data_IF_667918018692
#
_entry.id   IF_667918018692
#
_cell.length_a   1.000
_cell.length_b   1.000
_cell.length_c   1.000
_cell.angle_alpha   90.00
_cell.angle_beta   90.00
_cell.angle_gamma   90.00
#
_symmetry.space_group_name_H-M   'P 1'
#
loop_
_entity.id
_entity.type
_entity.pdbx_description
1 polymer ?
#
# COMPACT_ATOMS: atom_id res chain seq x y z
N UNK A 1 7.16 -10.52 -14.21
CA UNK A 1 6.19 -9.45 -13.93
C UNK A 1 4.76 -10.03 -13.41
N UNK A 2 4.27 -9.38 -11.73
CA UNK A 2 3.23 -9.87 -11.68
C UNK A 2 2.19 -9.08 -12.81
N UNK A 3 1.76 -9.60 -13.16
CA UNK A 3 0.40 -9.72 -13.69
C UNK A 3 -0.85 -9.02 -12.88
N UNK A 4 -1.35 -8.14 -13.16
CA UNK A 4 -2.61 -7.64 -12.81
C UNK A 4 -3.66 -8.33 -12.16
N UNK A 5 -3.62 -9.67 -12.59
CA UNK A 5 -4.55 -10.57 -12.81
C UNK A 5 -4.35 -11.86 -11.21
N UNK A 6 -3.23 -12.04 -11.25
CA UNK A 6 -2.16 -12.42 -9.74
C UNK A 6 -2.55 -11.37 -8.73
N UNK A 7 -2.05 -10.18 -8.75
CA UNK A 7 -2.02 -9.16 -7.52
C UNK A 7 -4.03 -9.00 -7.11
N UNK A 8 -4.67 -9.25 -8.56
CA UNK A 8 -6.03 -9.72 -8.18
C UNK A 8 -6.62 -10.34 -7.17
N UNK A 9 -6.06 -11.53 -7.47
CA UNK A 9 -6.08 -12.99 -6.78
C UNK A 9 -5.84 -12.84 -5.18
N UNK A 10 -4.46 -12.65 -4.98
CA UNK A 10 -4.22 -11.82 -3.76
C UNK A 10 -4.86 -10.75 -2.89
N UNK A 11 -5.34 -10.00 -3.50
CA UNK A 11 -6.10 -9.10 -2.60
C UNK A 11 -7.75 -9.05 -2.58
N UNK A 12 -8.44 -10.07 -3.26
CA UNK A 12 -9.33 -11.08 -2.92
C UNK A 12 -9.12 -11.77 -1.91
N UNK A 13 -8.30 -12.43 -1.16
CA UNK A 13 -8.92 -12.14 -0.09
C UNK A 13 -8.52 -11.60 1.17
N UNK A 14 -8.14 -10.41 1.16
CA UNK A 14 -8.87 -9.32 2.20
C UNK A 14 -10.14 -8.65 2.10
N UNK A 15 -10.51 -9.06 0.38
CA UNK A 15 -11.93 -8.06 0.48
C UNK A 15 -12.51 -7.75 -0.63
N UNK A 16 -13.64 -6.97 -1.04
CA UNK A 16 -14.14 -6.78 -1.49
C UNK A 16 -13.31 -6.24 -2.72
N UNK A 17 -13.35 -6.68 -4.61
CA UNK A 17 -12.81 -5.51 -5.00
C UNK A 17 -13.47 -5.66 -6.36
N UNK A 18 -13.73 -4.20 -6.89
CA UNK A 18 -14.56 -3.56 -8.54
C UNK A 18 -13.83 -2.74 -8.65
N UNK A 19 -13.78 -3.52 -9.82
CA UNK A 19 -13.15 -2.20 -11.17
C UNK A 19 -13.50 -0.61 -11.08
N UNK A 20 -12.45 -0.05 -10.65
CA UNK A 20 -12.93 1.06 -10.36
C UNK A 20 -12.26 2.10 -11.33
N UNK A 21 -12.91 2.85 -12.54
CA UNK A 21 -12.64 3.48 -13.85
C UNK A 21 -12.09 4.95 -13.85
N UNK A 22 -11.31 5.02 -14.53
CA UNK A 22 -10.48 6.61 -14.24
C UNK A 22 -11.13 7.58 -13.75
N UNK A 23 -12.85 7.69 -14.61
CA UNK A 23 -13.65 8.85 -14.20
C UNK A 23 -14.10 9.07 -12.73
N UNK A 24 -13.85 8.06 -11.89
CA UNK A 24 -13.89 7.81 -10.42
C UNK A 24 -12.67 9.03 -10.17
N UNK A 25 -11.55 9.08 -10.39
CA UNK A 25 -10.36 10.10 -9.70
C UNK A 25 -11.12 11.38 -9.72
N UNK A 26 -10.73 12.30 -8.63
CA UNK A 26 -11.38 13.32 -8.08
C UNK A 26 -9.90 14.22 -7.93
N UNK A 27 -8.75 13.61 -8.24
CA UNK A 27 -7.74 14.61 -7.74
C UNK A 27 -7.46 15.81 -9.02
N UNK A 28 -6.90 16.32 -8.62
CA UNK A 28 -6.31 18.30 -9.33
C UNK A 28 -5.37 17.25 -10.34
N UNK A 29 -4.26 16.64 -9.79
CA UNK A 29 -3.66 16.31 -10.43
C UNK A 29 -4.10 15.02 -11.31
N UNK A 30 -3.23 14.71 -13.08
CA UNK A 30 -3.40 13.79 -13.83
C UNK A 30 -3.26 12.33 -13.00
N UNK A 31 -4.02 11.46 -12.92
CA UNK A 31 -4.18 10.25 -12.59
C UNK A 31 -3.03 9.08 -13.76
N UNK A 32 -1.76 9.02 -13.02
CA UNK A 32 -0.78 8.40 -14.10
C UNK A 32 -1.36 6.99 -14.29
N UNK A 33 -1.09 6.30 -15.78
CA UNK A 33 -1.62 5.40 -16.28
C UNK A 33 -1.85 4.09 -15.39
N UNK A 34 -0.27 3.88 -14.95
CA UNK A 34 0.03 2.54 -13.97
C UNK A 34 -1.12 2.37 -12.60
N UNK A 35 -1.68 3.95 -12.11
CA UNK A 35 -2.64 4.08 -11.19
C UNK A 35 -4.49 3.46 -11.48
N UNK A 36 -4.39 3.93 -12.88
CA UNK A 36 -5.76 3.85 -13.62
C UNK A 36 -5.61 1.80 -13.80
N UNK A 37 -4.71 1.54 -14.51
CA UNK A 37 -5.06 0.41 -14.64
C UNK A 37 -4.72 -0.64 -13.15
N UNK A 38 -3.86 -0.20 -12.27
CA UNK A 38 -4.21 -1.04 -11.42
C UNK A 38 -5.60 -0.66 -10.00
N UNK A 39 -6.79 0.41 -10.56
CA UNK A 39 -7.72 0.50 -9.65
C UNK A 39 -8.72 -0.66 -10.99
N UNK A 40 -8.72 0.11 -12.01
CA UNK A 40 -9.22 -0.69 -13.50
C UNK A 40 -9.57 -2.52 -12.98
N UNK A 41 -7.90 -2.76 -13.03
CA UNK A 41 -8.03 -4.65 -12.71
C UNK A 41 -7.70 -4.85 -11.63
N UNK A 42 -7.14 -4.37 -10.65
CA UNK A 42 -7.34 -4.90 -9.16
C UNK A 42 -8.56 -4.33 -8.34
N UNK A 43 -8.61 -2.63 -8.05
CA UNK A 43 -10.17 -2.14 -8.00
C UNK A 43 -10.19 -2.57 -6.32
N UNK A 44 -9.06 -2.05 -4.86
CA UNK A 44 -9.82 -2.33 -3.88
C UNK A 44 -10.95 -1.56 -3.25
N UNK A 45 -11.97 -2.01 -3.13
CA UNK A 45 -13.02 -1.64 -2.72
C UNK A 45 -13.59 -1.97 -1.34
N UNK A 46 -12.88 -2.65 -0.17
CA UNK A 46 -13.67 -3.10 0.71
C UNK A 46 -14.87 -3.22 1.00
N UNK A 47 -15.46 -3.30 2.30
CA UNK A 47 -16.52 -3.60 2.32
C UNK A 47 -17.03 -2.58 3.57
N UNK A 48 -18.49 -1.97 3.09
CA UNK A 48 -19.22 -0.86 4.13
C UNK A 48 -19.33 -1.43 5.58
N UNK A 49 -18.37 -0.97 6.64
CA UNK A 49 -18.48 -1.63 7.98
C UNK A 49 -19.65 -0.86 9.02
N UNK A 50 -20.22 0.85 7.85
CA UNK A 50 -20.90 1.14 8.74
C UNK A 50 -22.03 1.93 7.69
N UNK A 51 -23.16 2.02 8.11
CA UNK A 51 -24.26 2.26 7.39
C UNK A 51 -23.47 4.04 6.98
N UNK A 52 -23.70 4.32 5.48
CA UNK A 52 -23.64 5.90 5.00
C UNK A 52 -22.03 5.93 4.91
N UNK A 53 -20.71 5.32 5.45
CA UNK A 53 -19.81 5.64 5.22
C UNK A 53 -18.89 5.06 3.79
N UNK A 54 -19.29 4.08 2.72
CA UNK A 54 -19.47 3.91 1.59
C UNK A 54 -18.21 2.54 1.85
N UNK A 55 -17.50 2.46 0.59
CA UNK A 55 -16.46 1.42 0.92
C UNK A 55 -15.11 2.20 1.24
N UNK A 56 -14.04 1.55 2.55
CA UNK A 56 -13.35 2.20 3.04
C UNK A 56 -11.85 1.66 2.20
N UNK A 57 -12.23 0.75 1.52
CA UNK A 57 -10.89 0.34 0.62
C UNK A 57 -10.42 -1.21 1.32
N UNK A 58 -9.07 -2.06 1.22
CA UNK A 58 -8.51 -2.90 1.56
C UNK A 58 -6.85 -2.66 2.38
N UNK A 59 -7.47 -2.93 4.11
CA UNK A 59 -6.30 -3.70 4.75
C UNK A 59 -5.63 -5.02 4.60
N UNK A 60 -4.52 -4.70 4.10
CA UNK A 60 -3.47 -6.60 4.40
C UNK A 60 -3.49 -7.01 5.24
N UNK A 61 -4.28 -7.43 6.10
CA UNK A 61 -4.42 -8.10 7.48
C UNK A 61 -3.36 -7.19 8.52
N UNK A 62 -2.49 -8.32 9.00
CA UNK A 62 -1.55 -7.69 10.38
C UNK A 62 -0.22 -6.43 9.62
N UNK A 63 -0.07 -6.82 8.33
CA UNK A 63 0.89 -5.32 7.95
C UNK A 63 -0.13 -4.10 7.86
N UNK A 64 -1.00 -3.83 8.36
CA UNK A 64 -1.70 -2.55 8.46
C UNK A 64 -1.80 -1.30 6.89
N UNK A 65 -1.37 -2.07 5.84
CA UNK A 65 -1.43 -1.47 4.54
C UNK A 65 -2.54 -1.71 3.97
N UNK A 66 -2.74 -0.20 4.14
CA UNK A 66 -4.23 0.30 3.91
C UNK A 66 -4.16 0.71 2.05
N UNK A 67 -4.95 0.30 0.92
CA UNK A 67 -5.13 0.85 0.08
C UNK A 67 -6.71 1.15 -0.02
N UNK A 68 -6.85 3.06 0.01
CA UNK A 68 -8.23 3.30 -0.50
C UNK A 68 -8.70 3.16 -1.87
N UNK A 69 -10.24 3.31 -1.51
CA UNK A 69 -10.57 3.35 -2.88
C UNK A 69 -10.70 4.55 -4.11
N UNK A 70 -10.66 4.33 -5.33
CA UNK A 70 -9.76 5.72 -6.44
C UNK A 70 -10.91 6.75 -6.03
N UNK A 71 -12.00 7.19 -5.68
CA UNK A 71 -12.49 8.11 -5.74
C UNK A 71 -12.48 8.57 -3.93
N UNK A 72 -11.75 8.12 -3.50
CA UNK A 72 -11.07 8.60 -2.12
C UNK A 72 -9.96 8.98 -2.36
N UNK A 73 -8.67 8.13 -2.84
CA UNK A 73 -7.51 8.19 -3.23
C UNK A 73 -7.15 9.79 -2.78
N UNK A 74 -7.49 11.01 -3.63
CA UNK A 74 -7.23 11.98 -2.92
C UNK A 74 -7.75 12.83 -1.71
N UNK A 75 -8.38 12.53 -1.62
CA UNK A 75 -8.66 13.03 0.00
C UNK A 75 -7.63 12.58 0.87
N UNK A 76 -7.19 10.85 0.55
CA UNK A 76 -6.43 10.26 1.83
C UNK A 76 -4.71 11.64 1.18
N UNK A 77 -4.78 11.89 0.63
CA UNK A 77 -3.54 12.72 0.63
C UNK A 77 -3.66 13.87 1.75
N UNK A 78 -4.51 14.25 2.34
CA UNK A 78 -4.69 15.05 3.65
C UNK A 78 -3.97 14.20 4.94
N UNK A 79 -3.11 15.21 5.46
CA UNK A 79 -2.16 14.69 6.17
C UNK A 79 -0.05 14.92 5.38
N UNK A 80 -0.80 14.58 4.44
CA UNK A 80 0.83 14.27 3.47
C UNK A 80 1.39 15.39 2.73
N UNK A 81 0.32 15.75 1.55
CA UNK A 81 0.02 16.89 0.59
C UNK A 81 -0.21 18.32 1.13
N UNK A 82 -1.30 17.96 2.10
CA UNK A 82 -1.92 19.30 2.91
C UNK A 82 -2.18 18.95 4.28
N UNK A 83 -1.78 20.00 4.69
CA UNK A 83 -2.78 19.59 6.09
C UNK A 83 -3.97 19.67 6.50
N UNK A 84 -4.37 18.19 6.94
CA UNK A 84 -5.80 18.15 7.12
C UNK A 84 -6.30 19.12 7.71
N UNK A 85 -6.11 20.52 8.91
CA UNK A 85 -7.19 21.06 8.93
C UNK A 85 -7.41 22.36 8.61
N UNK A 86 -6.06 23.03 8.25
CA UNK A 86 -5.99 24.04 7.70
C UNK A 86 -5.78 24.14 6.13
N UNK A 87 -6.11 23.52 5.42
CA UNK A 87 -5.89 22.86 4.14
C UNK A 87 -4.38 23.23 3.02
N UNK A 88 -3.65 23.88 4.37
CA UNK A 88 -2.41 24.68 3.59
C UNK A 88 -1.12 23.36 3.03
N UNK A 89 -0.47 23.67 2.08
CA UNK A 89 0.32 22.74 1.25
C UNK A 89 1.61 22.36 1.91
N UNK A 90 1.66 20.65 2.27
CA UNK A 90 3.04 20.48 3.17
C UNK A 90 4.17 21.05 2.21
N UNK A 91 5.33 21.83 3.14
CA UNK A 91 6.48 22.15 2.00
C UNK A 91 7.08 20.93 1.19
N UNK A 92 7.51 19.95 2.42
CA UNK A 92 8.48 19.08 2.16
C UNK A 92 7.87 17.93 1.35
N UNK A 93 6.43 18.27 0.72
CA UNK A 93 6.31 16.71 0.50
C UNK A 93 5.76 17.21 -1.48
N UNK A 94 6.61 16.45 -1.96
CA UNK A 94 6.59 16.83 -3.50
C UNK A 94 6.15 17.01 -4.67
N UNK A 95 5.54 17.82 -5.57
CA UNK A 95 4.55 17.70 -6.32
C UNK A 95 3.94 16.71 -6.87
N UNK A 96 5.13 15.76 -7.36
CA UNK A 96 5.38 14.21 -8.13
C UNK A 96 5.30 13.53 -7.26
N UNK A 97 4.93 13.52 -5.97
CA UNK A 97 4.47 12.68 -5.17
C UNK A 97 3.19 12.23 -5.26
N UNK A 98 2.76 10.89 -5.29
CA UNK A 98 1.28 10.52 -4.91
C UNK A 98 1.36 9.42 -3.94
N UNK A 99 0.29 9.53 -2.45
CA UNK A 99 0.68 8.62 -1.68
C UNK A 99 -0.86 7.10 -2.12
N UNK A 100 -0.48 6.42 -1.94
CA UNK A 100 -1.34 5.20 -2.53
C UNK A 100 -1.75 4.02 -2.07
N UNK A 101 -0.87 4.18 -1.12
CA UNK A 101 -1.33 3.42 0.28
C UNK A 101 -0.49 3.61 1.18
N UNK A 102 -0.93 3.44 2.56
CA UNK A 102 -0.52 3.95 3.57
C UNK A 102 -0.35 2.77 4.80
N UNK A 103 0.55 2.40 5.77
CA UNK A 103 0.94 1.75 7.35
C UNK A 103 0.90 2.50 8.24
N UNK A 104 -0.59 2.94 9.20
CA UNK A 104 -0.08 3.62 10.43
C UNK A 104 0.53 4.77 10.16
N UNK A 105 0.01 5.82 8.83
CA UNK A 105 0.02 7.56 9.09
C UNK A 105 1.60 7.47 8.19
N UNK A 106 2.64 6.20 8.24
CA UNK A 106 3.51 6.02 7.09
C UNK A 106 2.67 5.75 5.45
N UNK A 107 3.48 7.00 4.61
CA UNK A 107 3.57 6.53 3.08
C UNK A 107 3.30 5.94 2.49
N UNK A 108 3.17 4.79 1.26
CA UNK A 108 3.84 4.40 0.09
C UNK A 108 3.18 5.82 -0.69
N UNK A 109 4.50 6.07 -2.06
CA UNK A 109 4.25 7.25 -1.90
C UNK A 109 4.76 6.60 -3.92
N UNK A 110 3.75 6.88 -4.71
CA UNK A 110 4.40 6.95 -6.09
C UNK A 110 5.30 8.02 -6.69
N UNK A 111 6.25 7.85 -6.83
CA UNK A 111 6.51 8.99 -7.35
C UNK A 111 6.57 9.44 -9.09
N UNK A 112 5.43 10.13 -9.18
CA UNK A 112 5.00 10.09 -10.56
C UNK A 112 6.32 10.72 -11.73
N UNK A 113 7.20 11.14 -11.48
CA UNK A 113 8.60 10.80 -12.11
C UNK A 113 9.16 9.95 -12.81
N UNK A 114 9.62 9.00 -11.81
CA UNK A 114 10.17 7.63 -11.83
C UNK A 114 9.35 6.78 -12.35
N UNK A 115 8.12 6.63 -11.76
CA UNK A 115 7.39 5.26 -11.47
C UNK A 115 7.09 4.47 -10.32
N UNK A 116 8.69 4.79 -9.04
CA UNK A 116 9.39 3.72 -8.62
C UNK A 116 7.96 4.30 -7.09
N UNK A 117 7.95 2.45 -6.14
CA UNK A 117 7.36 3.65 -5.27
C UNK A 117 7.99 3.88 -3.72
N UNK A 118 8.12 4.88 -3.12
CA UNK A 118 9.08 5.18 -1.93
C UNK A 118 7.77 5.13 -0.84
N UNK A 119 8.76 4.92 0.40
CA UNK A 119 7.74 5.05 1.71
C UNK A 119 8.81 6.20 2.49
N UNK A 120 7.55 6.54 3.60
CA UNK A 120 8.66 7.80 4.13
C UNK A 120 7.79 7.24 5.46
N UNK A 121 8.46 7.94 6.75
CA UNK A 121 8.14 7.80 8.33
C UNK A 121 7.40 8.94 8.43
N UNK A 122 6.22 8.94 8.87
CA UNK A 122 5.75 10.28 9.61
C UNK A 122 6.72 10.76 11.31
N UNK A 123 6.58 11.69 11.24
CA UNK A 123 7.10 12.16 12.49
C UNK A 123 8.84 12.71 12.52
N UNK A 124 9.05 12.33 11.58
CA UNK A 124 10.59 12.62 11.66
C UNK A 124 11.10 14.37 11.31
N UNK A 125 9.83 14.67 11.26
CA UNK A 125 10.15 16.95 11.02
C UNK A 125 9.86 16.58 9.09
N UNK A 126 10.54 16.06 8.58
CA UNK A 126 10.64 15.84 6.72
C UNK A 126 10.19 14.45 6.41
N UNK A 127 9.68 14.74 5.37
CA UNK A 127 9.51 13.68 4.64
C UNK A 127 10.34 12.98 3.75
N UNK A 128 11.72 12.03 4.37
CA UNK A 128 12.65 11.58 3.66
C UNK A 128 12.22 9.82 3.30
N UNK A 129 11.73 9.80 2.10
CA UNK A 129 11.39 9.03 1.28
C UNK A 129 12.78 7.75 0.87
N UNK A 130 12.26 6.66 1.08
CA UNK A 130 13.54 5.91 0.44
C UNK A 130 12.77 4.75 -0.96
N UNK A 131 13.42 4.23 -1.62
CA UNK A 131 12.15 3.34 -2.75
C UNK A 131 12.56 2.15 -1.87
N UNK A 132 11.07 1.38 -2.02
CA UNK A 132 10.70 0.05 -1.53
C UNK A 132 10.51 -1.09 -2.61
N UNK A 133 9.73 -0.44 -4.40
CA UNK A 133 9.74 -1.29 -4.77
C UNK A 133 9.62 -0.23 -6.53
N UNK A 134 9.96 -0.82 -7.50
CA UNK A 134 10.11 -0.27 -8.67
C UNK A 134 9.51 -0.14 -9.75
N UNK A 135 8.29 -0.47 -9.18
CA UNK A 135 6.92 0.20 -10.23
C UNK A 135 5.84 -0.33 -8.69
N UNK A 136 4.43 0.41 -9.10
CA UNK A 136 3.25 -0.56 -8.14
C UNK A 136 2.75 -1.62 -8.31
N UNK A 137 2.93 -2.38 -9.34
CA UNK A 137 2.18 -3.82 -9.39
C UNK A 137 3.53 -4.01 -8.68
N UNK A 138 4.73 -4.09 -8.62
CA UNK A 138 5.49 -4.85 -7.77
C UNK A 138 5.24 -4.55 -5.98
N UNK A 139 5.44 -3.59 -5.84
CA UNK A 139 5.02 -2.71 -4.57
C UNK A 139 3.83 -3.34 -4.20
N UNK A 140 2.22 -4.13 -5.27
CA UNK A 140 1.12 -4.42 -4.44
C UNK A 140 1.72 -5.89 -4.03
N UNK A 141 2.41 -6.62 -5.18
CA UNK A 141 2.51 -8.04 -4.84
C UNK A 141 2.82 -8.18 -3.98
N UNK A 142 4.48 -7.45 -3.61
CA UNK A 142 5.07 -7.55 -2.41
C UNK A 142 4.35 -7.68 -1.06
N UNK A 143 3.44 -6.54 -0.48
CA UNK A 143 3.11 -6.04 0.34
C UNK A 143 1.50 -7.00 0.13
N UNK A 144 0.65 -8.27 -0.85
CA UNK A 144 -0.19 -9.08 -0.50
C UNK A 144 0.21 -10.35 -0.06
N UNK A 145 2.03 -10.30 -0.57
CA UNK A 145 2.52 -11.56 -0.16
C UNK A 145 2.67 -11.63 1.01
N UNK A 146 3.42 -10.47 2.17
CA UNK A 146 3.59 -10.68 3.24
C UNK A 146 2.09 -10.39 3.46
N UNK A 147 0.98 -9.77 3.49
CA UNK A 147 -0.33 -9.81 4.22
C UNK A 147 -1.25 -10.98 4.11
N UNK A 148 -0.77 -12.22 3.26
CA UNK A 148 -0.67 -13.45 2.96
C UNK A 148 -0.54 -14.29 3.97
N UNK A 149 1.09 -14.17 4.08
CA UNK A 149 1.80 -14.90 5.00
C UNK A 149 0.48 -14.63 6.88
N UNK A 150 0.59 -13.32 7.24
CA UNK A 150 -0.22 -12.68 8.14
C UNK A 150 -1.70 -13.68 8.43
N UNK A 151 -1.79 -13.39 7.50
CA UNK A 151 -3.58 -14.12 7.19
C UNK A 151 -3.91 -15.40 7.65
N UNK A 152 -2.84 -16.56 6.87
CA UNK A 152 -3.05 -17.93 7.14
C UNK A 152 -1.94 -18.07 8.06
N UNK A 153 -1.14 -17.42 8.87
CA UNK A 153 -0.81 -17.65 10.44
C UNK A 153 -1.80 -17.22 11.39
N UNK A 154 -2.74 -16.09 11.13
CA UNK A 154 -3.70 -15.61 11.97
C UNK A 154 -3.00 -15.54 13.59
N UNK A 155 -4.06 -16.07 14.48
CA UNK A 155 -2.96 -16.25 15.79
C UNK A 155 -1.88 -16.80 15.81
N UNK A 156 -1.63 -17.84 15.11
CA UNK A 156 -0.09 -18.31 15.20
C UNK A 156 0.79 -17.15 14.69
N UNK A 157 0.89 -16.07 14.32
CA UNK A 157 1.66 -15.36 13.19
C UNK A 157 2.76 -14.84 14.68
N UNK A 158 2.58 -14.82 15.79
CA UNK A 158 3.27 -14.35 17.13
C UNK A 158 3.40 -14.88 17.98
N UNK A 159 4.44 -15.25 19.11
CA UNK A 159 4.74 -15.69 20.12
C UNK A 159 4.31 -14.82 21.20
N UNK A 160 4.38 -15.50 22.42
CA UNK A 160 3.72 -14.42 24.07
C UNK A 160 4.54 -12.88 24.27
N UNK A 161 5.94 -13.00 23.42
CA UNK A 161 6.57 -11.64 23.37
C UNK A 161 6.39 -11.07 22.66
N UNK A 162 5.01 -10.73 21.58
CA UNK A 162 4.50 -10.52 20.60
C UNK A 162 5.49 -10.01 18.98
N UNK A 163 6.45 -11.15 19.28
CA UNK A 163 7.21 -10.88 18.17
C UNK A 163 6.93 -11.64 16.83
N UNK A 164 7.24 -11.52 15.83
CA UNK A 164 6.84 -13.05 14.84
C UNK A 164 7.48 -13.74 14.70
N UNK A 165 6.97 -14.86 14.70
CA UNK A 165 7.52 -15.94 14.86
C UNK A 165 8.54 -16.46 13.46
N UNK A 166 9.90 -17.25 13.64
CA UNK A 166 10.62 -17.12 13.17
C UNK A 166 10.12 -17.88 11.25
N UNK A 167 9.31 -18.94 11.57
CA UNK A 167 8.79 -19.51 10.56
C UNK A 167 7.98 -18.88 9.50
N UNK A 168 7.19 -17.93 10.11
CA UNK A 168 6.20 -16.94 9.48
C UNK A 168 7.29 -15.81 8.77
N UNK A 169 8.23 -15.19 9.38
CA UNK A 169 9.44 -14.32 8.96
C UNK A 169 10.43 -14.94 7.75
N UNK A 170 10.90 -16.43 8.08
CA UNK A 170 11.22 -16.53 6.78
C UNK A 170 10.17 -17.38 5.62
N UNK A 171 8.88 -17.22 6.06
CA UNK A 171 7.78 -17.47 4.85
C UNK A 171 7.72 -16.16 3.92
N UNK A 172 7.48 -15.18 4.88
CA UNK A 172 7.40 -13.41 4.64
C UNK A 172 8.81 -13.56 3.58
N UNK A 173 10.25 -13.73 3.85
CA UNK A 173 10.96 -13.29 2.97
C UNK A 173 11.26 -14.09 1.69
N UNK A 174 11.28 -15.15 1.84
CA UNK A 174 10.63 -16.22 0.60
C UNK A 174 9.63 -16.11 0.16
N UNK A 175 8.72 -15.43 -0.13
CA UNK A 175 7.75 -15.00 -0.75
C UNK A 175 7.90 -13.36 -1.04
N UNK A 176 8.52 -12.93 -0.15
CA UNK A 176 9.38 -11.27 -0.83
C UNK A 176 10.78 -11.53 -1.71
N UNK A 177 11.11 -11.92 -1.67
CA UNK A 177 12.43 -12.75 -2.88
C UNK A 177 12.01 -13.05 -3.97
N UNK A 178 10.91 -14.18 -4.16
CA UNK A 178 10.31 -14.33 -5.13
C UNK A 178 9.17 -13.18 -6.04
N UNK A 179 8.72 -12.02 -5.34
CA UNK A 179 8.45 -11.09 -6.05
C UNK A 179 9.13 -9.97 -6.63
N UNK A 180 9.92 -9.70 -5.54
CA UNK A 180 11.36 -8.80 -5.94
C UNK A 180 12.52 -9.10 -6.68
N UNK A 181 12.99 -10.29 -6.50
CA UNK A 181 13.80 -11.40 -7.24
C UNK A 181 15.19 -10.68 -6.46
N UNK A 182 15.54 -10.23 -5.40
CA UNK A 182 16.75 -9.88 -4.45
C UNK A 182 16.03 -10.44 -3.35
N UNK A 183 16.52 -10.40 -2.37
CA UNK A 183 16.98 -11.54 -0.47
C UNK A 183 17.18 -9.69 0.03
N UNK A 184 17.91 -9.40 -0.68
CA UNK A 184 18.60 -8.09 -0.01
C UNK A 184 16.89 -7.01 0.29
N UNK A 185 16.21 -6.83 -0.86
CA UNK A 185 14.99 -6.17 -1.48
C UNK A 185 14.13 -6.50 -0.56
N UNK A 186 13.99 -8.23 -0.57
CA UNK A 186 13.18 -8.18 -0.14
C UNK A 186 13.34 -8.06 2.19
N UNK A 187 14.41 -8.52 2.63
CA UNK A 187 14.76 -7.94 3.57
C UNK A 187 14.60 -6.73 4.25
N UNK A 188 15.17 -5.20 3.34
CA UNK A 188 14.92 -3.97 2.93
C UNK A 188 13.38 -4.02 3.08
N UNK A 189 12.28 -4.62 2.37
CA UNK A 189 10.78 -4.52 2.84
C UNK A 189 10.52 -5.10 3.99
N UNK A 190 10.86 -6.02 4.34
CA UNK A 190 10.90 -6.54 5.62
C UNK A 190 10.51 -5.34 6.81
N UNK A 191 11.93 -4.54 7.15
CA UNK A 191 12.42 -3.70 7.35
C UNK A 191 11.25 -2.68 7.68
N UNK A 192 11.09 -2.27 6.35
CA UNK A 192 10.18 -0.92 6.08
C UNK A 192 8.96 -1.34 6.99
N UNK A 193 8.51 -2.72 6.71
CA UNK A 193 7.35 -3.07 7.85
C UNK A 193 7.21 -3.36 9.14
N UNK A 194 8.64 -3.19 9.62
CA UNK A 194 8.62 -3.45 10.97
C UNK A 194 8.15 -5.15 11.49
N UNK A 195 8.50 -5.89 10.22
CA UNK A 195 7.65 -7.01 10.73
C UNK A 195 8.86 -8.14 10.94
#
# INVERSE_FOLDING_TARGET
MNSFEHIRAQFARFGELRPQPREQWQGSLALPQGVADFYEQVGPWGATHYQNVGPVGITLSETNISFAPLHKLWDRQAGYRWDAVSGKRVDDWRDNWLMIADQNADPFILDMGTGQILHARHGAGAWDAGMVAPDLPTFAAAAAAVGLVCLEADEDLRNDDWEIKPEHLARALQALTAVLGDADEAEGFLDVLEF
#
